data_IF_588491843613
#
_entry.id   IF_588491843613
#
_cell.length_a   1.000
_cell.length_b   1.000
_cell.length_c   1.000
_cell.angle_alpha   90.00
_cell.angle_beta   90.00
_cell.angle_gamma   90.00
#
_symmetry.space_group_name_H-M   'P 1'
#
loop_
_entity.id
_entity.type
_entity.pdbx_description
1 polymer ?
#
# COMPACT_ATOMS: atom_id res chain seq x y z
N UNK A 1 18.60 11.16 17.48
CA UNK A 1 18.65 11.79 16.55
C UNK A 1 18.97 13.61 16.86
N UNK A 2 19.53 14.16 16.45
CA UNK A 2 19.49 15.31 16.48
C UNK A 2 18.52 16.20 15.53
N UNK A 3 17.96 17.23 16.46
CA UNK A 3 17.10 18.49 15.60
C UNK A 3 17.59 18.71 14.05
N UNK A 4 18.59 18.41 14.04
CA UNK A 4 18.87 19.32 12.89
C UNK A 4 19.06 17.96 11.95
N UNK A 5 19.20 16.66 12.17
CA UNK A 5 18.83 15.52 10.82
C UNK A 5 18.11 15.48 10.54
N UNK A 6 17.02 15.43 11.41
CA UNK A 6 15.48 15.51 10.85
C UNK A 6 14.86 16.70 9.91
N UNK A 7 15.66 17.80 10.39
CA UNK A 7 15.29 18.70 9.63
C UNK A 7 15.99 18.19 7.82
N UNK A 8 17.07 18.30 8.05
CA UNK A 8 17.69 17.79 6.43
C UNK A 8 16.92 16.57 6.23
N UNK A 9 17.03 15.73 6.65
CA UNK A 9 16.22 14.57 6.28
C UNK A 9 14.49 15.18 5.58
N UNK A 10 13.75 15.92 6.76
CA UNK A 10 12.51 16.59 6.01
C UNK A 10 12.53 17.30 4.49
N UNK A 11 14.19 18.54 4.68
CA UNK A 11 14.32 18.89 3.37
C UNK A 11 13.69 17.91 2.16
N UNK A 12 15.20 16.80 2.36
CA UNK A 12 15.12 15.87 1.45
C UNK A 12 13.89 15.32 0.81
N UNK A 13 13.15 14.94 1.61
CA UNK A 13 12.00 15.00 1.05
C UNK A 13 10.63 15.12 0.30
N UNK A 14 10.49 16.64 1.05
CA UNK A 14 10.13 17.29 0.35
C UNK A 14 10.61 18.11 -1.16
N UNK A 15 12.19 18.22 -1.04
CA UNK A 15 12.55 18.16 -2.33
C UNK A 15 12.21 17.34 -3.50
N UNK A 16 12.34 15.82 -3.33
CA UNK A 16 12.29 14.84 -4.05
C UNK A 16 10.63 14.56 -4.56
N UNK A 17 9.88 15.21 -3.63
CA UNK A 17 8.54 15.25 -3.97
C UNK A 17 8.29 15.85 -4.57
N UNK A 18 8.37 17.71 -4.53
CA UNK A 18 8.37 18.65 -5.67
C UNK A 18 9.22 18.66 -6.85
N UNK A 19 10.45 18.25 -6.89
CA UNK A 19 11.28 17.28 -8.22
C UNK A 19 10.63 16.64 -9.04
N UNK A 20 9.62 15.43 -8.17
CA UNK A 20 9.12 14.36 -8.89
C UNK A 20 7.62 14.77 -9.10
N UNK A 21 6.94 15.82 -8.75
CA UNK A 21 6.07 16.13 -9.28
C UNK A 21 6.05 17.28 -10.55
N UNK A 22 6.90 17.72 -10.53
CA UNK A 22 7.46 18.58 -11.57
C UNK A 22 7.50 17.80 -12.95
N UNK A 23 8.49 16.66 -12.58
CA UNK A 23 9.04 15.71 -13.98
C UNK A 23 7.74 14.98 -13.99
N UNK A 24 6.51 14.18 -13.42
CA UNK A 24 5.86 13.78 -13.75
C UNK A 24 4.22 13.81 -13.95
N UNK A 25 4.65 15.39 -14.15
CA UNK A 25 2.89 16.27 -13.69
C UNK A 25 1.98 15.75 -14.81
N UNK A 26 1.87 15.60 -16.12
CA UNK A 26 1.05 14.98 -17.23
C UNK A 26 0.70 13.86 -16.34
N UNK A 27 1.79 12.83 -16.14
CA UNK A 27 1.14 11.18 -15.37
C UNK A 27 0.48 11.34 -14.32
N UNK A 28 0.59 12.26 -13.31
CA UNK A 28 -0.03 12.67 -12.58
C UNK A 28 -1.90 12.90 -12.44
N UNK A 29 -1.22 13.92 -13.41
CA UNK A 29 -2.78 14.23 -13.60
C UNK A 29 -4.03 13.62 -14.12
N UNK A 30 -3.16 12.45 -14.89
CA UNK A 30 -3.95 11.58 -15.81
C UNK A 30 -4.34 10.29 -15.03
N UNK A 31 -3.56 10.34 -13.87
CA UNK A 31 -4.30 8.95 -12.40
C UNK A 31 -4.53 9.91 -11.61
N UNK A 32 -4.35 11.00 -11.31
CA UNK A 32 -5.37 11.97 -10.47
C UNK A 32 -6.95 11.92 -10.89
N UNK A 33 -7.31 11.93 -12.33
CA UNK A 33 -8.24 12.23 -12.91
C UNK A 33 -9.10 10.38 -13.12
N UNK A 34 -8.12 9.85 -13.28
CA UNK A 34 -8.81 7.88 -12.59
C UNK A 34 -9.14 7.52 -11.67
N UNK A 35 -8.11 8.36 -10.43
CA UNK A 35 -8.56 7.96 -9.15
C UNK A 35 -10.18 9.12 -9.20
N UNK A 36 -10.55 9.90 -9.45
CA UNK A 36 -11.19 10.82 -9.06
C UNK A 36 -12.77 9.82 -10.01
N UNK A 37 -12.77 9.23 -11.09
CA UNK A 37 -13.60 8.09 -11.29
C UNK A 37 -13.65 7.27 -10.57
N UNK A 38 -12.80 6.57 -9.52
CA UNK A 38 -12.97 5.58 -9.15
C UNK A 38 -13.60 5.90 -7.65
N UNK A 39 -13.21 7.15 -7.44
CA UNK A 39 -14.20 8.05 -5.92
C UNK A 39 -15.31 7.69 -6.29
N UNK A 40 -15.79 8.32 -7.57
CA UNK A 40 -17.14 9.04 -8.12
C UNK A 40 -17.91 7.42 -7.73
N UNK A 41 -17.40 7.02 -8.48
CA UNK A 41 -17.92 5.27 -8.48
C UNK A 41 -18.19 4.45 -7.16
N UNK A 42 -17.50 4.40 -6.26
CA UNK A 42 -17.79 4.57 -4.90
C UNK A 42 -18.61 5.07 -4.11
N UNK A 43 -19.08 6.16 -4.85
CA UNK A 43 -19.37 7.29 -4.09
C UNK A 43 -19.12 8.73 -3.44
N UNK A 44 -17.81 8.24 -3.38
CA UNK A 44 -17.11 9.59 -2.83
C UNK A 44 -16.80 10.92 -3.45
N UNK A 45 -16.68 11.64 -2.44
CA UNK A 45 -17.07 12.89 -3.10
C UNK A 45 -15.43 13.17 -3.85
N UNK A 46 -15.03 13.58 -4.57
CA UNK A 46 -14.00 14.22 -5.78
C UNK A 46 -12.95 15.01 -4.68
N UNK A 47 -11.59 14.77 -5.27
CA UNK A 47 -10.51 15.53 -4.30
C UNK A 47 -9.59 15.70 -5.63
N UNK A 48 -9.15 17.52 -4.95
CA UNK A 48 -8.59 18.51 -6.30
C UNK A 48 -7.40 17.78 -6.69
N UNK A 49 -7.49 17.35 -8.13
CA UNK A 49 -6.39 16.98 -8.39
C UNK A 49 -5.23 17.39 -8.73
N UNK A 50 -4.56 19.24 -7.63
CA UNK A 50 -3.06 18.92 -7.13
C UNK A 50 -3.01 18.23 -6.14
N UNK A 51 -4.03 18.19 -5.20
CA UNK A 51 -3.95 17.02 -3.72
C UNK A 51 -3.70 15.69 -4.55
N UNK A 52 -4.16 15.27 -5.15
CA UNK A 52 -3.79 13.87 -5.99
C UNK A 52 -2.48 13.49 -6.48
N UNK A 53 -2.38 14.60 -7.41
CA UNK A 53 -0.83 14.92 -8.05
C UNK A 53 0.05 14.92 -6.73
N UNK A 54 0.19 15.55 -5.65
CA UNK A 54 1.49 15.49 -4.89
C UNK A 54 1.20 14.35 -3.97
N UNK A 55 0.49 13.74 -3.65
CA UNK A 55 -0.24 12.09 -2.78
C UNK A 55 0.69 11.36 -3.86
N UNK A 56 0.33 11.39 -5.15
CA UNK A 56 1.21 10.45 -6.15
C UNK A 56 2.56 10.90 -6.23
N UNK A 57 2.75 12.22 -6.49
CA UNK A 57 4.58 12.16 -6.16
C UNK A 57 4.79 12.02 -4.76
N UNK A 58 4.63 12.21 -3.47
CA UNK A 58 4.91 11.89 -2.47
C UNK A 58 5.21 10.42 -2.25
N UNK A 59 4.28 9.45 -2.80
CA UNK A 59 4.25 7.95 -2.80
C UNK A 59 5.26 7.06 -3.57
N UNK A 60 5.45 7.29 -5.15
CA UNK A 60 6.96 7.18 -5.71
C UNK A 60 7.74 7.94 -5.28
N UNK A 61 8.18 9.21 -4.93
CA UNK A 61 9.65 9.55 -4.26
C UNK A 61 10.11 8.38 -3.05
N UNK A 62 9.43 8.23 -1.83
CA UNK A 62 9.55 7.53 -0.50
C UNK A 62 9.81 6.16 -1.45
N UNK A 63 8.80 5.74 -2.07
CA UNK A 63 9.63 4.22 -3.09
C UNK A 63 10.51 4.42 -3.31
N UNK A 64 11.09 5.15 -3.76
CA UNK A 64 12.85 4.99 -4.49
C UNK A 64 13.23 5.77 -3.63
N UNK A 65 13.35 6.24 -2.48
CA UNK A 65 13.79 6.41 -1.59
C UNK A 65 14.47 5.54 -0.93
N UNK A 66 15.92 5.42 -0.70
CA UNK A 66 16.48 4.49 -0.31
C UNK A 66 16.46 4.24 1.28
N UNK A 67 16.29 3.06 2.17
CA UNK A 67 15.47 2.97 2.98
C UNK A 67 16.67 3.44 4.03
N UNK A 68 17.97 3.72 3.82
CA UNK A 68 19.00 3.80 4.58
C UNK A 68 18.69 5.67 5.33
N UNK A 69 17.86 5.86 4.31
CA UNK A 69 17.58 7.81 4.46
C UNK A 69 16.30 7.45 6.52
N UNK A 70 15.24 6.40 6.29
CA UNK A 70 15.30 5.98 7.62
C UNK A 70 16.11 5.75 8.97
N UNK A 71 16.08 5.94 9.88
CA UNK A 71 16.97 6.48 11.10
C UNK A 71 16.52 4.55 11.48
N UNK A 72 17.63 4.07 12.15
CA UNK A 72 17.73 2.85 12.43
C UNK A 72 16.33 2.72 13.76
N UNK A 73 15.85 3.77 14.12
CA UNK A 73 15.12 3.70 15.08
C UNK A 73 13.65 3.36 14.17
N UNK A 74 13.29 4.18 12.90
CA UNK A 74 12.16 4.30 12.05
C UNK A 74 11.67 2.65 11.09
N UNK A 75 13.31 1.96 10.71
CA UNK A 75 13.54 0.86 10.46
C UNK A 75 12.86 -0.32 11.48
N UNK A 76 13.20 0.22 12.89
CA UNK A 76 12.95 -0.96 13.88
C UNK A 76 11.15 -0.51 13.98
N UNK A 77 11.06 0.59 14.11
CA UNK A 77 9.47 0.79 14.17
C UNK A 77 8.68 0.03 13.34
N UNK A 78 8.96 0.59 12.14
CA UNK A 78 8.17 -0.24 10.85
C UNK A 78 8.46 -1.85 11.07
N UNK A 79 9.42 -2.70 11.18
CA UNK A 79 9.83 -3.82 11.48
C UNK A 79 9.01 -4.56 13.09
N UNK A 80 8.54 -3.44 13.71
CA UNK A 80 7.90 -3.88 15.09
C UNK A 80 6.15 -3.63 14.92
N UNK A 81 5.70 -3.45 13.44
CA UNK A 81 4.53 -3.86 13.17
C UNK A 81 3.94 -5.27 12.97
N UNK A 82 3.27 -5.29 14.28
CA UNK A 82 2.98 -6.87 14.05
C UNK A 82 1.93 -6.88 13.31
N UNK A 83 2.76 -8.26 12.60
CA UNK A 83 2.07 -8.68 11.37
C UNK A 83 0.51 -9.41 11.89
N UNK A 84 -0.21 -8.41 12.20
CA UNK A 84 -1.74 -8.22 12.61
C UNK A 84 -2.50 -9.86 11.53
N UNK A 85 -2.64 -10.50 11.41
CA UNK A 85 -3.19 -11.81 11.19
C UNK A 85 -3.34 -11.72 9.82
N UNK A 86 -2.73 -12.21 9.00
CA UNK A 86 -2.62 -12.96 7.72
C UNK A 86 -3.05 -14.65 8.36
N UNK A 87 -4.52 -14.78 8.77
CA UNK A 87 -4.90 -16.30 9.04
C UNK A 87 -4.51 -17.50 7.36
N UNK A 88 -3.98 -18.00 7.38
CA UNK A 88 -3.76 -19.33 6.50
C UNK A 88 -4.83 -19.95 6.75
N UNK A 89 -6.42 -19.86 6.09
CA UNK A 89 -7.32 -20.93 5.71
C UNK A 89 -7.21 -21.78 4.87
N UNK A 90 -6.03 -22.50 5.33
CA UNK A 90 -5.64 -23.57 4.58
C UNK A 90 -6.63 -24.74 4.49
N UNK A 91 -7.82 -24.40 4.40
CA UNK A 91 -8.99 -25.93 3.86
C UNK A 91 -8.17 -26.59 2.49
N UNK A 92 -7.48 -27.31 3.04
CA UNK A 92 -7.12 -28.71 2.04
C UNK A 92 -8.16 -29.21 1.91
N UNK A 93 -8.66 -30.16 0.36
CA UNK A 93 -9.18 -30.72 -0.04
C UNK A 93 -8.93 -32.13 0.91
N UNK A 94 -10.14 -32.37 2.02
CA UNK A 94 -9.87 -34.00 2.25
C UNK A 94 -10.55 -34.90 1.88
N UNK A 95 -10.10 -35.77 0.64
CA UNK A 95 -10.59 -37.20 0.11
C UNK A 95 -10.54 -37.89 0.85
N UNK A 96 -11.05 -38.41 2.25
CA UNK A 96 -11.15 -39.71 3.03
C UNK A 96 -12.05 -40.12 2.24
N UNK A 97 -11.55 -41.58 1.10
CA UNK A 97 -12.45 -42.64 0.81
C UNK A 97 -12.23 -43.72 1.63
N UNK A 98 -12.87 -43.60 2.60
CA UNK A 98 -13.06 -45.28 3.93
C UNK A 98 -14.30 -45.19 4.18
N UNK A 99 -15.63 -46.03 3.76
CA UNK A 99 -16.55 -46.15 4.12
C UNK A 99 -17.30 -47.31 3.76
N UNK A 100 -17.09 -48.53 3.93
CA UNK A 100 -17.42 -49.95 4.10
C UNK A 100 -18.54 -49.66 4.62
N UNK A 101 -19.75 -50.59 4.17
CA UNK A 101 -20.98 -51.23 4.89
C UNK A 101 -22.56 -50.81 5.00
N UNK A 102 -23.71 -50.91 4.66
CA UNK A 102 -24.45 -51.85 4.02
C UNK A 102 -26.05 -50.56 3.82
N UNK A 103 -26.65 -51.05 3.08
CA UNK A 103 -27.75 -51.89 2.84
C UNK A 103 -29.13 -52.17 1.87
N UNK A 104 -29.33 -53.04 1.50
CA UNK A 104 -30.07 -53.15 0.23
C UNK A 104 -31.93 -53.07 0.23
N UNK A 105 -32.21 -51.82 -0.46
CA UNK A 105 -34.19 -52.06 -0.11
C UNK A 105 -33.88 -52.15 -1.77
N UNK A 106 -35.10 -53.51 -2.31
CA UNK A 106 -35.67 -53.68 -3.86
C UNK A 106 -36.93 -52.65 -3.69
N UNK A 107 -37.33 -52.17 -5.12
CA UNK A 107 -38.39 -51.68 -5.20
C UNK A 107 -38.35 -51.86 -7.01
#
# INVERSE_FOLDING_TARGET
MRRDERRLQLENVVNAVVTNANRNGKRYHSDSEVENRARANRGMPRVSINVLIVQLAFQDATERMPTNMLTADDARNAARVPARNISPSSRGPQTAVEGHNNRPLFR
#
